data_IF_910852060091
#
_entry.id   IF_910852060091
#
_cell.length_a   1.000
_cell.length_b   1.000
_cell.length_c   1.000
_cell.angle_alpha   90.00
_cell.angle_beta   90.00
_cell.angle_gamma   90.00
#
_symmetry.space_group_name_H-M   'P 1'
#
loop_
_entity.id
_entity.type
_entity.pdbx_description
1 polymer ?
#
# COMPACT_ATOMS: atom_id res chain seq x y z
N UNK A 1 36.50 31.63 10.86
CA UNK A 1 36.20 30.28 11.33
C UNK A 1 37.28 28.98 11.75
N UNK A 2 37.33 28.66 12.92
CA UNK A 2 38.04 27.92 12.84
C UNK A 2 37.85 26.01 12.59
N UNK A 3 38.58 25.53 11.76
CA UNK A 3 38.40 24.43 11.04
C UNK A 3 37.55 23.16 12.01
N UNK A 4 37.94 22.97 13.26
CA UNK A 4 36.94 22.54 14.18
C UNK A 4 35.24 22.83 14.01
N UNK A 5 34.84 24.15 14.25
CA UNK A 5 33.76 25.04 13.58
C UNK A 5 32.90 24.26 12.37
N UNK A 6 33.93 24.58 11.36
CA UNK A 6 33.65 23.74 10.02
C UNK A 6 32.82 22.53 9.86
N UNK A 7 33.88 21.70 10.60
CA UNK A 7 33.61 19.81 11.32
C UNK A 7 32.26 19.47 11.96
N UNK A 8 32.06 21.10 13.14
CA UNK A 8 31.44 20.39 13.87
C UNK A 8 29.88 20.75 12.69
N UNK A 9 29.91 21.78 12.40
CA UNK A 9 28.53 22.34 11.28
C UNK A 9 28.41 21.75 10.45
N UNK A 10 29.24 20.88 9.74
CA UNK A 10 29.09 19.69 8.72
C UNK A 10 28.32 18.67 9.23
N UNK A 11 28.79 18.02 10.29
CA UNK A 11 28.48 16.92 11.07
C UNK A 11 26.87 16.99 11.58
N UNK A 12 26.44 18.41 12.51
CA UNK A 12 25.36 18.42 12.13
C UNK A 12 24.80 19.04 11.58
N UNK A 13 24.77 19.25 10.46
CA UNK A 13 23.74 19.55 8.92
C UNK A 13 23.80 17.70 8.07
N UNK A 14 24.44 17.32 8.20
CA UNK A 14 24.52 15.28 8.22
C UNK A 14 23.54 14.71 8.77
N UNK A 15 23.72 15.30 10.10
CA UNK A 15 22.95 14.78 11.22
C UNK A 15 21.24 14.76 11.04
N UNK A 16 21.06 16.21 10.81
CA UNK A 16 19.97 16.95 10.54
C UNK A 16 19.00 15.41 9.34
N UNK A 17 19.68 15.96 8.47
CA UNK A 17 19.37 15.07 6.93
C UNK A 17 19.22 13.74 7.16
N UNK A 18 19.86 13.09 8.50
CA UNK A 18 19.15 11.50 8.85
C UNK A 18 18.21 11.28 9.45
N UNK A 19 17.78 12.59 10.14
CA UNK A 19 16.76 12.45 11.33
C UNK A 19 15.87 12.59 10.25
N UNK A 20 15.36 13.70 9.19
CA UNK A 20 14.36 13.77 7.90
C UNK A 20 14.45 12.50 7.30
N UNK A 21 15.09 11.35 7.79
CA UNK A 21 14.92 10.14 6.63
C UNK A 21 13.76 9.93 7.08
N UNK A 22 12.91 9.30 5.27
CA UNK A 22 11.78 8.61 5.57
C UNK A 22 11.83 7.00 5.99
N UNK A 23 12.49 6.60 7.11
CA UNK A 23 13.06 5.23 6.96
C UNK A 23 12.21 3.80 6.87
N UNK A 24 10.90 4.57 7.74
CA UNK A 24 9.62 3.41 7.97
C UNK A 24 8.87 3.53 6.54
N UNK A 25 9.22 4.22 5.12
CA UNK A 25 8.61 4.58 3.80
C UNK A 25 9.38 3.75 3.16
N UNK A 26 10.76 3.36 3.51
CA UNK A 26 11.96 2.80 2.73
C UNK A 26 11.45 0.79 3.39
N UNK A 27 11.11 0.73 4.35
CA UNK A 27 11.56 -0.50 5.18
C UNK A 27 9.25 -0.92 4.39
N UNK A 28 8.42 -0.48 4.25
CA UNK A 28 7.16 -0.99 3.88
C UNK A 28 7.12 -1.55 2.60
N UNK A 29 8.16 -0.47 1.66
CA UNK A 29 7.56 -0.66 0.36
C UNK A 29 8.61 -2.40 -0.11
N UNK A 30 9.57 -2.44 0.89
CA UNK A 30 9.84 -4.01 0.37
C UNK A 30 9.16 -5.05 0.45
N UNK A 31 7.92 -5.23 1.02
CA UNK A 31 7.17 -6.00 1.28
C UNK A 31 5.59 -6.44 0.29
N UNK A 32 5.69 -5.60 -0.96
CA UNK A 32 4.27 -5.51 -1.73
C UNK A 32 4.79 -7.18 -2.29
N UNK A 33 3.83 -8.42 -1.96
CA UNK A 33 3.40 -9.27 -3.01
C UNK A 33 2.78 -8.63 -4.31
N UNK A 34 3.17 -9.43 -5.09
CA UNK A 34 2.54 -9.00 -7.09
C UNK A 34 1.49 -9.54 -7.07
N UNK A 35 0.33 -8.84 -7.53
CA UNK A 35 -1.26 -9.35 -7.52
C UNK A 35 -1.17 -10.95 -8.11
N UNK A 36 0.03 -11.23 -8.98
CA UNK A 36 -0.06 -12.60 -9.40
C UNK A 36 0.07 -13.58 -8.33
N UNK A 37 0.82 -13.02 -7.32
CA UNK A 37 1.55 -14.09 -6.58
C UNK A 37 0.75 -13.91 -5.04
N UNK A 38 -0.15 -13.36 -4.88
CA UNK A 38 -0.93 -12.69 -3.74
C UNK A 38 -2.15 -13.36 -3.71
N UNK A 39 -2.32 -14.31 -2.78
CA UNK A 39 -3.48 -15.24 -2.70
C UNK A 39 -4.91 -14.31 -2.73
N UNK A 40 -4.81 -13.09 -2.12
CA UNK A 40 -5.98 -12.20 -1.93
C UNK A 40 -6.83 -12.13 -3.53
N UNK A 41 -5.99 -12.01 -4.84
CA UNK A 41 -6.94 -12.14 -5.87
C UNK A 41 -7.23 -13.31 -6.45
N UNK A 42 -6.96 -14.85 -5.42
CA UNK A 42 -7.82 -15.33 -6.14
C UNK A 42 -8.92 -15.94 -5.26
N UNK A 43 -9.96 -15.95 -5.92
CA UNK A 43 -11.57 -15.58 -5.51
C UNK A 43 -12.05 -17.54 -4.91
N UNK A 44 -12.03 -17.96 -3.89
CA UNK A 44 -12.46 -19.09 -3.54
C UNK A 44 -13.59 -19.97 -4.66
N UNK A 45 -13.13 -21.16 -4.49
CA UNK A 45 -14.00 -22.01 -4.74
C UNK A 45 -15.40 -21.80 -4.81
N UNK A 46 -16.49 -21.45 -5.95
CA UNK A 46 -17.59 -21.45 -5.44
C UNK A 46 -18.21 -19.72 -5.70
N UNK A 47 -17.17 -19.09 -5.84
CA UNK A 47 -17.87 -17.62 -6.14
C UNK A 47 -18.63 -17.36 -7.03
N UNK A 48 -18.63 -18.16 -8.04
CA UNK A 48 -19.06 -17.96 -9.11
C UNK A 48 -20.87 -18.11 -8.97
N UNK A 49 -21.24 -18.54 -7.89
CA UNK A 49 -22.83 -19.04 -7.49
C UNK A 49 -23.13 -17.68 -6.86
N UNK A 50 -22.48 -16.28 -6.42
CA UNK A 50 -22.91 -15.69 -5.58
C UNK A 50 -22.93 -14.47 -6.87
N UNK A 51 -24.30 -13.68 -6.05
CA UNK A 51 -24.80 -12.43 -6.91
C UNK A 51 -23.44 -11.46 -7.20
N UNK A 52 -23.42 -11.15 -8.74
CA UNK A 52 -22.46 -10.18 -8.94
C UNK A 52 -23.03 -8.63 -8.06
N UNK A 53 -21.76 -8.28 -7.51
CA UNK A 53 -21.86 -7.25 -6.39
C UNK A 53 -21.31 -7.59 -4.70
N UNK A 54 -21.67 -9.02 -4.91
CA UNK A 54 -21.21 -9.51 -3.88
C UNK A 54 -19.69 -9.89 -3.51
N UNK A 55 -19.32 -9.55 -1.82
CA UNK A 55 -17.73 -9.75 -1.71
C UNK A 55 -17.44 -11.02 -0.84
N UNK A 56 -16.44 -11.51 -2.07
CA UNK A 56 -15.98 -12.52 -1.51
C UNK A 56 -15.08 -12.52 -0.65
N UNK A 57 -14.21 -11.81 -0.09
CA UNK A 57 -13.04 -11.76 0.53
C UNK A 57 -12.81 -9.98 0.71
N UNK A 58 -12.04 -9.77 1.83
CA UNK A 58 -11.72 -7.99 2.19
C UNK A 58 -10.31 -7.93 2.90
N UNK A 59 -9.36 -7.08 2.86
CA UNK A 59 -8.82 -6.88 3.99
C UNK A 59 -8.61 -5.38 3.98
N UNK A 60 -7.95 -4.82 5.17
CA UNK A 60 -7.60 -3.80 5.27
C UNK A 60 -5.97 -3.39 4.99
N UNK A 61 -5.97 -2.00 4.19
CA UNK A 61 -4.46 -1.40 3.49
C UNK A 61 -3.71 -1.04 5.02
N UNK A 62 -2.43 -1.53 5.12
CA UNK A 62 -1.83 -1.24 6.66
C UNK A 62 -0.94 0.24 5.80
N UNK A 63 -0.30 -0.35 4.31
CA UNK A 63 0.47 0.66 3.77
C UNK A 63 0.02 2.30 3.60
N UNK A 64 0.76 2.91 4.02
CA UNK A 64 0.42 4.71 4.25
C UNK A 64 0.59 5.16 2.49
N UNK A 65 -0.48 5.64 2.29
CA UNK A 65 -0.77 6.72 1.38
C UNK A 65 -0.44 7.58 0.78
N UNK A 66 -0.05 8.10 -0.22
CA UNK A 66 0.94 9.33 -1.05
C UNK A 66 2.13 9.28 -0.76
N UNK A 67 2.83 9.78 -1.15
CA UNK A 67 4.17 10.18 -1.71
C UNK A 67 4.94 10.34 -0.23
N UNK A 68 6.17 9.50 -0.29
CA UNK A 68 7.13 9.87 0.99
C UNK A 68 7.28 11.21 2.21
N UNK A 69 6.80 12.46 1.20
CA UNK A 69 6.95 13.68 1.85
C UNK A 69 5.66 14.37 2.48
N UNK A 70 4.76 13.68 2.09
CA UNK A 70 2.96 13.94 2.37
C UNK A 70 2.23 12.65 1.94
N UNK A 71 1.87 11.86 2.87
CA UNK A 71 1.13 11.30 3.73
C UNK A 71 -0.17 11.69 3.39
N UNK A 72 -1.14 10.75 2.76
CA UNK A 72 -2.63 11.62 2.96
C UNK A 72 -3.18 11.24 4.24
N UNK A 73 -4.10 12.01 4.62
CA UNK A 73 -5.06 11.43 5.99
C UNK A 73 -6.23 10.82 5.64
N UNK A 74 -5.91 9.58 5.02
CA UNK A 74 -6.94 8.66 4.72
C UNK A 74 -7.50 7.93 6.41
N UNK A 75 -8.03 7.76 6.55
CA UNK A 75 -8.60 7.35 7.76
C UNK A 75 -8.29 5.40 8.40
N UNK A 76 -8.43 5.04 6.86
CA UNK A 76 -8.80 3.44 6.74
C UNK A 76 -9.12 3.21 5.13
N UNK A 77 -8.42 2.39 4.94
CA UNK A 77 -8.33 1.70 3.58
C UNK A 77 -8.51 0.21 3.30
N UNK A 78 -9.61 0.02 2.52
CA UNK A 78 -9.83 -1.66 2.75
C UNK A 78 -9.84 -1.92 1.03
N UNK A 79 -9.27 -3.08 0.53
CA UNK A 79 -10.14 -4.31 -0.47
C UNK A 79 -10.61 -4.94 -0.01
N UNK A 80 -11.38 -4.93 -1.12
CA UNK A 80 -12.71 -5.53 -1.34
C UNK A 80 -12.30 -6.50 -2.93
N UNK A 81 -12.12 -7.89 -2.51
CA UNK A 81 -13.21 -8.88 -3.92
C UNK A 81 -13.85 -9.09 -3.80
N UNK A 82 -14.55 -8.99 -5.05
CA UNK A 82 -16.12 -8.67 -5.41
C UNK A 82 -16.15 -9.51 -6.48
N UNK A 83 -17.21 -10.22 -6.52
CA UNK A 83 -18.11 -11.08 -7.41
C UNK A 83 -18.82 -9.78 -8.96
N UNK A 84 -18.03 -10.32 -9.97
CA UNK A 84 -18.17 -9.26 -11.17
C UNK A 84 -18.39 -9.95 -12.78
N UNK A 85 -18.68 -9.41 -13.40
CA UNK A 85 -18.62 -10.40 -14.82
C UNK A 85 -17.82 -9.85 -15.42
N UNK A 86 -17.60 -10.27 -16.38
CA UNK A 86 -16.58 -10.16 -17.87
C UNK A 86 -17.87 -9.69 -18.83
N UNK A 87 -16.85 -8.89 -19.60
CA UNK A 87 -17.72 -8.41 -21.06
C UNK A 87 -18.63 -9.73 -21.73
N UNK A 88 -18.27 -10.79 -21.89
CA UNK A 88 -19.40 -12.03 -22.28
C UNK A 88 -20.38 -12.44 -21.02
N UNK A 89 -20.67 -12.04 -19.97
CA UNK A 89 -21.37 -12.11 -19.00
C UNK A 89 -20.93 -13.19 -18.20
N UNK A 90 -19.61 -14.00 -17.84
CA UNK A 90 -19.16 -14.93 -17.66
C UNK A 90 -18.50 -14.79 -15.70
N UNK A 91 -18.99 -15.19 -15.12
CA UNK A 91 -18.10 -15.24 -13.28
C UNK A 91 -16.90 -14.62 -13.53
N UNK A 92 -16.65 -13.78 -12.95
CA UNK A 92 -15.75 -12.98 -13.10
C UNK A 92 -15.52 -12.66 -11.06
N UNK A 93 -14.34 -11.95 -10.65
CA UNK A 93 -13.86 -11.51 -9.69
C UNK A 93 -12.55 -10.36 -10.12
N UNK A 94 -13.42 -8.67 -9.04
CA UNK A 94 -12.77 -7.83 -9.07
C UNK A 94 -11.91 -7.57 -8.08
N UNK A 95 -10.92 -6.52 -7.94
CA UNK A 95 -10.28 -6.19 -6.70
C UNK A 95 -10.99 -4.85 -6.81
N UNK A 96 -11.35 -4.06 -5.50
CA UNK A 96 -11.61 -2.34 -5.55
C UNK A 96 -11.43 -2.21 -4.09
N UNK A 97 -10.70 -0.48 -3.57
CA UNK A 97 -10.66 -0.06 -2.87
C UNK A 97 -11.56 0.97 -2.46
N UNK A 98 -11.47 1.15 -1.30
CA UNK A 98 -12.86 2.47 -0.49
C UNK A 98 -11.98 2.92 0.82
N UNK A 99 -11.68 4.20 0.43
CA UNK A 99 -10.94 4.93 1.75
C UNK A 99 -11.88 6.04 2.30
#
# INVERSE_FOLDING_TARGET
MRLHSLFLLLSLSFFQVALAAPIKSLITAGNITRPEDDPFYTPKEGYEKLKPGEVINYRQITQPYGIIMWEEKIKAAYQFLVRSEDSFGNPNAIVTTVM
#
